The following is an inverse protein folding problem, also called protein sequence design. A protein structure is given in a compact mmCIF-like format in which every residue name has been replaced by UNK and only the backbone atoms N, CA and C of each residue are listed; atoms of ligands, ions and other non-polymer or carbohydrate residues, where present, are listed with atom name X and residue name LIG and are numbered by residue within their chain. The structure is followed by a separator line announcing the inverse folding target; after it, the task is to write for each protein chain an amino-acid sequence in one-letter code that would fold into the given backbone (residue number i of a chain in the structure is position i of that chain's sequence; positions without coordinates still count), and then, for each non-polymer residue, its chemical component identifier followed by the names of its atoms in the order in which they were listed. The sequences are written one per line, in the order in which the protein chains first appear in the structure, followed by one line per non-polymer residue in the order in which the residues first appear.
data_IF_030003226926
#
_entry.id   IF_030003226926
#
_cell.length_a   1.000
_cell.length_b   1.000
_cell.length_c   1.000
_cell.angle_alpha   90.00
_cell.angle_beta   90.00
_cell.angle_gamma   90.00
#
_symmetry.space_group_name_H-M   'P 1'
#
loop_
_entity.id
_entity.type
_entity.pdbx_description
1 polymer ?
#
# COMPACT_ATOMS: atom_id res chain seq x y z
N UNK A 1 26.38 7.03 18.76
CA UNK A 1 26.32 8.32 17.81
C UNK A 1 25.19 8.74 17.34
N UNK A 2 24.39 7.76 16.69
CA UNK A 2 22.96 7.93 16.48
C UNK A 2 22.14 8.52 17.38
N UNK A 3 21.92 7.85 18.42
CA UNK A 3 21.44 7.89 19.67
C UNK A 3 21.50 9.44 19.99
N UNK A 4 22.74 10.08 19.89
CA UNK A 4 23.25 11.71 20.51
C UNK A 4 22.80 12.61 19.16
N UNK A 5 22.68 12.15 17.71
CA UNK A 5 22.20 12.51 16.76
C UNK A 5 20.71 13.03 16.71
N UNK A 6 19.97 12.29 17.31
CA UNK A 6 18.56 12.05 17.36
C UNK A 6 18.13 13.04 18.88
N UNK A 7 19.05 13.45 19.35
CA UNK A 7 18.79 14.34 20.33
C UNK A 7 19.20 15.62 19.89
N UNK A 8 19.77 16.16 19.07
CA UNK A 8 20.61 17.40 18.69
C UNK A 8 19.63 17.44 17.24
N UNK A 9 19.55 16.68 16.13
CA UNK A 9 18.55 16.86 14.79
C UNK A 9 17.02 16.46 15.01
N UNK A 10 16.50 17.83 14.75
CA UNK A 10 14.95 17.56 14.66
C UNK A 10 14.37 16.81 13.90
N UNK A 11 14.87 16.49 12.39
CA UNK A 11 13.83 15.76 11.87
C UNK A 11 14.36 14.48 12.24
N UNK A 12 15.09 14.06 12.87
CA UNK A 12 15.33 12.46 13.78
C UNK A 12 14.73 12.06 14.56
N UNK A 13 14.19 13.10 15.79
CA UNK A 13 13.46 13.20 16.92
C UNK A 13 11.64 12.66 16.22
N UNK A 14 11.33 12.61 15.09
CA UNK A 14 10.21 12.67 14.07
C UNK A 14 9.94 10.86 13.90
N UNK A 15 11.47 10.05 14.13
CA UNK A 15 11.42 8.77 14.04
C UNK A 15 11.21 7.81 14.77
N UNK A 16 10.93 6.72 14.71
CA UNK A 16 10.32 5.95 16.11
C UNK A 16 11.84 4.36 15.80
N UNK A 17 11.90 3.91 16.92
CA UNK A 17 13.42 3.23 16.56
C UNK A 17 12.34 2.10 17.68
N UNK A 18 12.50 0.95 17.07
CA UNK A 18 11.79 -0.64 18.52
C UNK A 18 13.36 -0.43 19.63
N UNK A 19 13.19 -1.47 20.44
CA UNK A 19 14.54 -1.59 21.62
C UNK A 19 14.74 -3.02 21.41
N UNK A 20 16.66 -2.45 21.15
CA UNK A 20 17.54 -3.11 20.77
C UNK A 20 17.87 -4.19 21.83
N UNK A 21 17.25 -5.29 21.34
CA UNK A 21 17.22 -6.30 22.49
C UNK A 21 18.26 -7.85 22.18
N UNK A 22 19.10 -7.00 20.64
CA UNK A 22 20.14 -8.11 20.08
C UNK A 22 21.35 -7.18 20.19
N UNK A 23 22.67 -8.39 19.98
CA UNK A 23 23.76 -7.71 20.53
C UNK A 23 24.44 -6.83 19.39
N UNK A 24 25.18 -6.00 19.31
CA UNK A 24 25.89 -5.03 18.40
C UNK A 24 26.01 -6.04 17.53
N UNK A 25 25.77 -5.60 16.39
CA UNK A 25 25.98 -6.05 15.00
C UNK A 25 27.56 -5.64 13.94
N UNK A 26 28.16 -5.31 14.73
CA UNK A 26 29.87 -5.08 14.06
C UNK A 26 30.11 -4.77 14.93
N UNK A 27 32.13 -5.44 15.21
CA UNK A 27 32.49 -5.76 14.03
C UNK A 27 32.74 -7.24 14.32
N UNK A 28 32.71 -8.38 13.15
CA UNK A 28 32.87 -8.93 13.14
C UNK A 28 34.09 -9.83 12.77
N UNK A 29 34.47 -10.89 13.02
CA UNK A 29 35.57 -12.02 11.87
C UNK A 29 34.34 -12.33 11.38
N UNK A 30 34.58 -12.57 10.11
CA UNK A 30 34.38 -13.20 8.56
C UNK A 30 34.33 -14.94 9.26
N UNK A 31 32.68 -15.07 8.76
CA UNK A 31 32.53 -16.46 8.81
C UNK A 31 32.23 -17.09 10.44
N UNK A 32 32.42 -15.84 11.16
CA UNK A 32 32.34 -15.94 12.98
C UNK A 32 31.33 -15.29 13.22
N UNK A 33 31.16 -15.77 14.58
CA UNK A 33 30.02 -15.06 15.53
C UNK A 33 31.05 -13.74 16.44
N UNK A 34 32.01 -14.26 16.97
CA UNK A 34 33.23 -13.87 17.56
C UNK A 34 33.29 -12.49 16.97
N UNK A 35 33.59 -11.02 17.55
CA UNK A 35 34.19 -10.27 17.33
C UNK A 35 35.58 -10.14 17.34
N UNK A 36 35.59 -8.75 16.67
CA UNK A 36 37.21 -8.58 15.84
C UNK A 36 38.55 -8.68 16.27
N UNK A 37 38.86 -9.94 16.21
CA UNK A 37 40.04 -10.05 16.62
C UNK A 37 41.76 -9.66 15.87
N UNK A 38 40.78 -9.36 15.07
CA UNK A 38 42.61 -8.56 14.51
C UNK A 38 43.18 -7.65 15.14
N UNK A 39 44.16 -7.00 14.96
CA UNK A 39 45.12 -5.78 15.95
C UNK A 39 44.38 -4.68 15.94
N UNK A 40 43.23 -3.96 14.78
CA UNK A 40 42.85 -2.85 15.37
C UNK A 40 41.50 -2.90 16.34
N UNK A 41 40.91 -4.60 16.74
CA UNK A 41 40.26 -4.62 18.02
C UNK A 41 39.08 -3.49 18.01
N UNK A 42 38.21 -3.46 16.92
CA UNK A 42 36.89 -2.27 17.06
C UNK A 42 36.20 -2.96 17.98
N UNK A 43 35.87 -1.89 18.59
CA UNK A 43 34.01 -1.75 19.25
C UNK A 43 33.20 -2.38 19.11
N UNK A 44 32.27 -2.98 19.51
CA UNK A 44 31.24 -3.90 19.10
C UNK A 44 30.41 -2.37 19.07
N UNK A 45 29.65 -2.23 17.94
CA UNK A 45 28.72 -1.27 17.50
C UNK A 45 27.31 -2.01 17.02
N UNK A 46 26.13 -1.20 17.78
CA UNK A 46 25.18 -1.64 16.81
C UNK A 46 24.84 -0.48 15.43
N UNK A 47 25.23 -1.42 14.51
CA UNK A 47 24.72 -0.90 12.82
C UNK A 47 23.56 -1.23 12.37
N UNK A 48 23.47 -0.53 10.96
CA UNK A 48 22.43 -1.00 10.24
C UNK A 48 20.60 -0.74 11.01
N UNK A 49 20.60 0.18 11.93
CA UNK A 49 19.36 0.56 12.81
C UNK A 49 17.80 0.96 11.92
N UNK A 50 16.77 0.29 12.19
CA UNK A 50 15.56 1.02 11.36
C UNK A 50 14.95 1.65 12.16
N UNK A 51 14.85 2.54 11.53
CA UNK A 51 13.72 4.39 12.00
C UNK A 51 13.02 3.99 11.24
N UNK A 52 11.57 4.65 11.73
CA UNK A 52 10.17 4.83 11.21
C UNK A 52 9.83 5.82 11.34
N UNK A 53 8.91 6.19 10.72
CA UNK A 53 7.81 7.83 11.02
C UNK A 53 6.91 7.15 10.28
N UNK A 54 4.94 7.43 11.06
CA UNK A 54 4.29 7.73 10.09
C UNK A 54 3.75 8.80 9.42
N UNK A 55 3.59 9.51 8.94
CA UNK A 55 2.89 10.58 7.99
C UNK A 55 1.22 10.38 8.22
N UNK A 56 1.13 11.64 9.24
CA UNK A 56 -0.22 12.34 9.18
C UNK A 56 -0.77 12.32 7.85
N UNK A 57 -1.50 12.48 7.36
CA UNK A 57 -2.00 13.17 5.94
C UNK A 57 -2.90 14.27 5.97
N UNK A 58 -3.54 14.17 7.35
CA UNK A 58 -4.49 15.12 8.07
C UNK A 58 -3.79 16.80 8.44
N UNK A 59 -2.70 17.04 8.61
CA UNK A 59 -1.76 17.60 9.22
C UNK A 59 -1.74 19.04 8.13
N UNK A 60 -2.56 18.63 7.17
CA UNK A 60 -2.36 19.96 6.05
C UNK A 60 -3.61 20.99 5.67
N UNK A 61 -4.32 20.69 6.68
CA UNK A 61 -5.84 21.38 6.67
C UNK A 61 -6.49 22.19 7.81
N UNK A 62 -6.25 21.76 8.96
CA UNK A 62 -6.90 22.43 9.93
C UNK A 62 -6.14 22.65 11.66
N UNK A 63 -5.49 23.97 11.17
CA UNK A 63 -5.30 24.51 12.69
C UNK A 63 -6.70 24.98 13.46
N UNK A 64 -7.52 24.24 14.41
CA UNK A 64 -8.26 24.62 15.05
C UNK A 64 -8.46 23.60 16.02
N UNK A 65 -8.13 24.35 17.27
CA UNK A 65 -8.54 23.14 18.77
C UNK A 65 -9.50 22.30 18.75
N UNK A 66 -9.26 20.97 19.44
CA UNK A 66 -10.09 20.65 20.65
C UNK A 66 -9.76 19.30 20.95
N UNK A 67 -9.07 18.29 21.76
CA UNK A 67 -8.92 17.77 22.15
C UNK A 67 -9.77 16.38 21.78
N UNK A 68 -9.92 15.92 20.83
CA UNK A 68 -10.45 14.51 20.64
C UNK A 68 -9.16 13.47 20.16
N UNK A 69 -9.46 12.29 20.77
CA UNK A 69 -8.41 11.32 20.64
C UNK A 69 -7.98 11.28 18.50
N UNK A 70 -7.02 11.66 18.31
CA UNK A 70 -6.62 11.63 17.02
C UNK A 70 -6.94 10.60 16.44
N UNK A 71 -8.07 9.66 15.51
CA UNK A 71 -7.68 8.37 15.48
C UNK A 71 -6.86 8.22 14.08
N UNK A 72 -6.12 7.97 14.27
CA UNK A 72 -4.43 7.82 12.95
C UNK A 72 -5.15 6.93 12.65
N UNK A 73 -5.40 7.29 10.86
CA UNK A 73 -6.21 6.91 10.10
C UNK A 73 -5.03 5.08 9.28
N UNK A 74 -3.85 5.50 10.04
CA UNK A 74 -2.75 4.37 9.72
C UNK A 74 -1.75 4.11 11.46
N UNK A 75 -2.05 2.89 11.77
CA UNK A 75 -1.75 2.50 13.01
C UNK A 75 -0.64 1.43 12.59
N UNK A 76 0.72 1.55 13.12
CA UNK A 76 2.04 0.96 12.54
C UNK A 76 2.33 -0.04 13.75
N UNK A 77 2.83 -1.14 13.91
CA UNK A 77 3.33 -1.67 14.96
C UNK A 77 4.52 -2.88 14.58
N UNK A 78 5.40 -2.74 15.18
CA UNK A 78 6.61 -3.18 14.56
C UNK A 78 6.48 -4.73 16.01
N UNK A 79 6.25 -5.55 14.77
CA UNK A 79 6.43 -6.71 15.43
C UNK A 79 7.29 -7.46 15.55
N UNK A 80 8.36 -7.39 14.98
CA UNK A 80 9.79 -7.83 15.42
C UNK A 80 10.90 -7.34 15.10
N UNK A 81 11.83 -7.07 15.76
CA UNK A 81 13.29 -6.55 15.54
C UNK A 81 14.38 -7.54 16.08
N UNK A 82 15.27 -7.65 15.39
CA UNK A 82 16.10 -9.22 14.91
C UNK A 82 17.36 -8.93 14.44
N UNK A 83 18.45 -9.46 15.29
CA UNK A 83 19.74 -9.34 13.73
C UNK A 83 20.00 -10.96 13.91
N UNK A 84 20.84 -10.91 12.26
CA UNK A 84 20.95 -12.42 11.81
C UNK A 84 22.14 -13.18 12.08
N UNK A 85 22.80 -13.56 13.14
CA UNK A 85 24.05 -13.74 13.79
C UNK A 85 24.47 -14.71 12.42
N UNK A 86 24.16 -15.82 12.51
CA UNK A 86 24.18 -16.98 11.02
C UNK A 86 24.67 -16.46 10.10
N UNK A 87 24.68 -14.81 9.22
CA UNK A 87 25.16 -14.34 7.99
C UNK A 87 26.26 -14.25 8.66
N UNK A 88 27.37 -14.93 8.00
CA UNK A 88 28.86 -14.92 8.32
C UNK A 88 29.35 -14.10 7.05
N UNK A 89 29.40 -13.46 6.15
CA UNK A 89 29.80 -13.22 5.14
C UNK A 89 30.70 -12.27 4.90
N UNK A 90 29.71 -11.20 5.77
CA UNK A 90 30.33 -10.08 6.11
C UNK A 90 30.60 -9.96 7.87
N UNK A 91 31.92 -8.74 8.16
CA UNK A 91 31.56 -8.25 9.20
C UNK A 91 30.82 -7.25 10.31
N UNK A 92 29.53 -7.46 9.47
CA UNK A 92 28.35 -7.17 9.59
C UNK A 92 27.03 -8.20 10.05
N UNK A 93 26.29 -7.74 10.70
CA UNK A 93 25.02 -8.83 11.01
C UNK A 93 23.86 -7.81 10.36
N UNK A 94 22.97 -8.65 9.52
CA UNK A 94 22.08 -7.96 9.22
C UNK A 94 20.78 -7.82 9.96
N UNK A 95 19.92 -6.90 10.16
CA UNK A 95 18.88 -6.49 10.74
C UNK A 95 17.82 -6.13 10.48
N UNK A 96 16.54 -7.03 10.65
CA UNK A 96 15.21 -6.97 10.63
C UNK A 96 14.44 -6.39 11.18
N UNK A 97 13.65 -5.36 10.68
CA UNK A 97 12.10 -4.89 11.53
C UNK A 97 10.52 -5.56 10.32
N UNK A 98 10.17 -6.12 11.65
CA UNK A 98 8.61 -6.71 10.86
C UNK A 98 7.54 -5.87 10.90
N UNK A 99 6.80 -4.55 10.39
CA UNK A 99 5.95 -4.01 10.77
C UNK A 99 4.22 -4.99 10.87
N UNK A 100 3.30 -4.48 10.85
CA UNK A 100 1.87 -4.63 11.31
C UNK A 100 1.48 -3.44 10.97
N UNK A 101 0.79 -2.83 9.66
CA UNK A 101 -0.32 -2.12 8.90
C UNK A 101 -1.36 -2.23 9.54
N UNK A 102 -2.29 -1.70 10.20
CA UNK A 102 -3.61 -1.75 9.87
C UNK A 102 -3.76 -0.06 10.08
N UNK A 103 -5.25 -0.25 9.10
CA UNK A 103 -5.69 1.10 8.31
C UNK A 103 -6.84 0.67 8.92
N UNK A 104 -7.49 1.79 9.22
CA UNK A 104 -9.06 2.75 9.10
C UNK A 104 -9.56 3.02 7.60
N UNK A 105 -10.65 2.21 7.15
CA UNK A 105 -11.26 2.40 6.46
C UNK A 105 -11.71 3.92 6.61
N UNK A 106 -11.73 5.14 5.54
CA UNK A 106 -12.43 6.40 5.57
C UNK A 106 -14.09 6.33 5.42
N UNK A 107 -14.27 5.35 4.89
CA UNK A 107 -16.10 5.52 4.88
C UNK A 107 -16.00 3.82 4.98
N UNK A 108 -17.40 3.30 5.29
CA UNK A 108 -18.20 2.59 5.87
C UNK A 108 -18.31 1.70 4.62
N UNK A 109 -18.82 2.40 3.47
CA UNK A 109 -19.71 1.64 2.04
C UNK A 109 -18.89 2.45 1.73
N UNK A 110 -18.73 1.88 0.11
CA UNK A 110 -17.78 2.38 -1.03
C UNK A 110 -18.27 2.91 -1.86
N UNK A 111 -17.65 4.34 -2.02
CA UNK A 111 -18.39 5.58 -3.31
C UNK A 111 -19.22 4.78 -4.47
N UNK A 112 -18.27 3.71 -4.96
CA UNK A 112 -18.87 3.04 -6.39
C UNK A 112 -19.19 1.78 -6.22
N UNK A 113 -19.57 1.24 -6.26
CA UNK A 113 -19.89 -0.93 -6.15
C UNK A 113 -19.78 -1.09 -7.91
N UNK A 114 -19.15 -2.28 -7.99
CA UNK A 114 -18.84 -2.77 -9.15
C UNK A 114 -19.63 -4.32 -9.08
N UNK A 115 -20.22 -4.16 -10.33
CA UNK A 115 -20.75 -5.70 -10.75
C UNK A 115 -20.31 -6.20 -11.94
N UNK A 116 -19.55 -7.09 -12.22
CA UNK A 116 -19.00 -7.95 -13.22
C UNK A 116 -19.95 -8.67 -13.17
N UNK A 117 -20.85 -9.08 -14.40
CA UNK A 117 -21.88 -9.72 -14.48
C UNK A 117 -21.84 -10.68 -16.11
N UNK A 118 -22.47 -11.86 -15.72
CA UNK A 118 -22.11 -12.70 -17.05
C UNK A 118 -20.85 -13.67 -17.10
N UNK A 119 -20.54 -14.25 -18.10
CA UNK A 119 -19.13 -15.00 -18.35
C UNK A 119 -17.86 -13.70 -19.01
N UNK A 120 -17.10 -13.66 -18.17
CA UNK A 120 -16.14 -12.83 -19.06
C UNK A 120 -15.29 -13.62 -19.51
N UNK A 121 -15.18 -13.52 -21.22
CA UNK A 121 -14.83 -14.40 -22.38
C UNK A 121 -14.32 -13.20 -23.13
N UNK A 122 -12.68 -13.68 -23.92
CA UNK A 122 -12.33 -12.64 -25.21
C UNK A 122 -13.23 -12.75 -26.15
N UNK A 123 -14.94 -13.54 -26.10
CA UNK A 123 -15.96 -13.90 -27.16
C UNK A 123 -16.61 -12.80 -27.40
N UNK A 124 -16.98 -12.21 -26.28
CA UNK A 124 -18.21 -11.58 -26.44
C UNK A 124 -17.84 -10.17 -25.75
N UNK A 125 -18.49 -9.03 -26.32
CA UNK A 125 -18.45 -7.75 -25.24
C UNK A 125 -18.65 -7.25 -24.04
N UNK A 126 -18.61 -7.36 -22.87
CA UNK A 126 -18.57 -7.35 -21.54
C UNK A 126 -19.09 -6.37 -21.32
N UNK A 127 -20.35 -6.81 -20.02
CA UNK A 127 -21.00 -5.11 -19.70
C UNK A 127 -20.57 -5.37 -18.53
N UNK A 128 -20.20 -4.38 -17.67
CA UNK A 128 -19.70 -3.77 -16.19
C UNK A 128 -21.49 -2.56 -15.51
N UNK A 129 -21.80 -3.19 -14.57
CA UNK A 129 -22.81 -2.53 -13.92
C UNK A 129 -22.01 -1.99 -12.91
N UNK A 130 -22.42 -0.60 -12.61
CA UNK A 130 -21.79 0.12 -11.40
C UNK A 130 -23.15 0.89 -11.03
N UNK A 131 -22.84 1.22 -9.56
CA UNK A 131 -23.83 2.22 -8.93
C UNK A 131 -22.87 3.27 -7.88
N UNK A 132 -23.26 4.64 -8.18
CA UNK A 132 -22.43 5.26 -6.91
C UNK A 132 -22.88 6.16 -6.14
N UNK A 133 -22.37 6.35 -4.79
CA UNK A 133 -23.35 7.38 -3.71
C UNK A 133 -24.31 8.47 -4.25
N UNK A 134 -25.19 8.71 -3.58
CA UNK A 134 -25.52 10.02 -3.98
C UNK A 134 -24.92 11.41 -4.08
N UNK A 135 -25.19 12.12 -5.32
CA UNK A 135 -24.12 13.61 -5.39
C UNK A 135 -22.39 12.94 -5.26
N UNK A 136 -21.94 11.55 -6.34
CA UNK A 136 -20.99 11.59 -6.31
C UNK A 136 -19.85 12.57 -7.27
N UNK A 137 -18.75 13.01 -6.99
CA UNK A 137 -18.54 14.01 -8.17
C UNK A 137 -17.49 13.02 -9.19
N UNK A 138 -18.42 12.91 -10.16
CA UNK A 138 -18.01 11.69 -11.27
C UNK A 138 -16.95 12.95 -11.74
N UNK A 139 -16.61 12.53 -12.82
CA UNK A 139 -15.67 13.26 -14.04
C UNK A 139 -15.88 12.68 -15.38
N UNK A 140 -15.76 12.73 -16.63
CA UNK A 140 -15.60 12.38 -17.88
C UNK A 140 -13.76 11.66 -17.94
N UNK A 141 -13.56 12.23 -17.01
CA UNK A 141 -11.84 11.42 -17.00
C UNK A 141 -11.81 10.34 -15.65
N UNK A 142 -13.29 9.63 -15.18
CA UNK A 142 -13.21 9.04 -14.69
C UNK A 142 -12.95 7.14 -15.47
N UNK A 143 -12.68 6.34 -15.26
CA UNK A 143 -12.66 5.00 -15.66
C UNK A 143 -12.76 3.66 -14.86
N UNK A 144 -13.44 2.44 -15.44
CA UNK A 144 -13.29 1.29 -14.72
C UNK A 144 -12.06 0.33 -15.50
N UNK A 145 -11.15 0.21 -14.84
CA UNK A 145 -10.01 -0.83 -15.69
C UNK A 145 -10.35 -2.52 -14.88
N UNK A 146 -9.96 -3.22 -15.98
CA UNK A 146 -9.77 -4.46 -15.32
C UNK A 146 -8.17 -5.19 -14.84
N UNK A 147 -8.23 -5.28 -13.66
CA UNK A 147 -6.83 -5.61 -13.19
C UNK A 147 -6.88 -7.36 -12.77
N UNK A 148 -5.47 -8.10 -12.95
CA UNK A 148 -4.92 -8.73 -12.33
C UNK A 148 -5.27 -9.43 -10.88
N UNK A 149 -5.70 -9.85 -9.97
CA UNK A 149 -5.39 -10.06 -8.48
C UNK A 149 -4.05 -9.86 -8.27
N UNK A 150 -3.99 -9.31 -7.20
CA UNK A 150 -2.38 -8.73 -6.45
C UNK A 150 -1.66 -7.53 -7.65
N UNK A 151 -2.02 -6.74 -8.11
CA UNK A 151 -2.06 -5.86 -8.58
C UNK A 151 -1.61 -4.47 -7.33
N UNK A 152 -0.59 -3.62 -8.10
CA UNK A 152 0.26 -3.31 -6.96
C UNK A 152 0.16 -1.54 -7.53
N UNK A 153 0.36 -1.08 -8.78
CA UNK A 153 -0.26 0.13 -8.70
C UNK A 153 -1.64 0.43 -10.01
N UNK A 154 -2.05 1.75 -9.37
CA UNK A 154 -3.41 1.99 -10.43
C UNK A 154 -3.09 1.80 -11.42
N UNK A 155 -1.72 1.96 -12.32
CA UNK A 155 -1.53 1.79 -13.87
C UNK A 155 -1.00 0.01 -14.68
N UNK A 156 -1.33 -0.67 -13.09
CA UNK A 156 -1.46 -2.28 -13.70
C UNK A 156 -2.28 -2.50 -14.17
N UNK A 157 -3.47 -1.59 -14.81
CA UNK A 157 -4.40 -2.69 -15.31
C UNK A 157 -4.32 -3.19 -16.91
N UNK A 158 -5.12 -4.32 -17.13
CA UNK A 158 -5.15 -4.97 -18.96
C UNK A 158 -5.45 -3.95 -19.28
N UNK A 159 -7.01 -3.86 -19.26
CA UNK A 159 -7.76 -2.98 -20.08
C UNK A 159 -8.63 -1.83 -19.36
N UNK A 160 -9.16 -1.01 -19.84
CA UNK A 160 -9.97 -0.22 -19.20
C UNK A 160 -11.33 0.42 -20.02
N UNK A 161 -12.39 1.03 -19.59
CA UNK A 161 -13.48 1.65 -20.16
C UNK A 161 -13.38 3.09 -19.54
N UNK A 162 -13.83 4.16 -20.56
CA UNK A 162 -14.62 5.43 -19.50
C UNK A 162 -15.63 5.02 -19.61
N UNK A 163 -15.98 5.85 -18.28
CA UNK A 163 -17.24 6.38 -18.05
C UNK A 163 -18.45 7.04 -18.10
N UNK A 164 -18.18 7.90 -19.03
CA UNK A 164 -18.78 9.14 -19.83
C UNK A 164 -19.37 8.67 -20.93
N UNK A 165 -18.03 8.12 -21.46
CA UNK A 165 -18.60 7.96 -23.00
C UNK A 165 -19.53 6.53 -23.20
N UNK A 166 -19.05 5.87 -22.59
CA UNK A 166 -20.43 4.69 -23.20
C UNK A 166 -21.48 4.40 -21.54
N UNK A 167 -21.87 5.15 -20.98
CA UNK A 167 -23.21 5.31 -20.22
C UNK A 167 -24.38 4.78 -21.24
N UNK A 168 -24.74 4.02 -20.87
CA UNK A 168 -26.59 3.72 -21.38
C UNK A 168 -27.34 3.66 -19.98
N UNK A 169 -27.90 4.75 -20.40
CA UNK A 169 -29.32 4.90 -19.21
C UNK A 169 -30.18 3.74 -18.75
N UNK A 170 -29.83 2.82 -18.08
CA UNK A 170 -30.93 1.82 -17.14
C UNK A 170 -30.99 2.29 -15.66
N UNK A 171 -32.15 2.79 -15.38
CA UNK A 171 -32.67 3.27 -14.15
C UNK A 171 -31.68 3.78 -13.38
N UNK A 172 -32.35 5.11 -12.76
CA UNK A 172 -31.43 6.14 -12.17
C UNK A 172 -30.42 5.76 -11.08
N UNK A 173 -30.43 4.47 -10.41
CA UNK A 173 -29.75 4.02 -9.52
C UNK A 173 -28.70 2.65 -10.00
N UNK A 174 -28.59 2.66 -11.27
CA UNK A 174 -27.59 1.78 -12.30
C UNK A 174 -26.96 2.35 -13.48
N UNK A 175 -25.21 2.24 -13.28
CA UNK A 175 -24.75 2.79 -14.61
C UNK A 175 -24.83 1.37 -15.13
N UNK A 176 -23.78 1.66 -16.81
CA UNK A 176 -23.47 0.70 -17.68
C UNK A 176 -22.02 1.14 -18.35
N UNK A 177 -21.18 0.12 -18.50
CA UNK A 177 -20.07 0.40 -19.36
C UNK A 177 -19.83 -0.87 -20.04
N UNK A 178 -18.90 -1.16 -20.99
CA UNK A 178 -19.00 -1.98 -21.51
C UNK A 178 -17.21 -1.86 -22.33
N UNK A 179 -16.66 -3.67 -22.02
CA UNK A 179 -15.41 -3.29 -22.58
C UNK A 179 -15.55 -4.15 -23.71
N UNK A 180 -14.69 -3.98 -24.82
CA UNK A 180 -14.55 -4.77 -25.79
C UNK A 180 -13.94 -6.36 -25.54
N UNK A 181 -14.31 -6.96 -26.46
CA UNK A 181 -13.88 -8.73 -26.46
C UNK A 181 -12.45 -8.52 -27.04
N UNK A 182 -12.15 -8.12 -27.52
CA UNK A 182 -11.30 -7.57 -28.10
C UNK A 182 -9.93 -7.66 -27.50
N UNK A 183 -9.98 -6.94 -26.02
CA UNK A 183 -9.24 -6.02 -25.12
C UNK A 183 -9.20 -6.69 -23.46
N UNK A 184 -10.12 -8.28 -23.76
CA UNK A 184 -10.09 -8.63 -23.07
C UNK A 184 -9.43 -10.04 -22.92
N UNK A 185 -8.54 -10.29 -21.71
CA UNK A 185 -7.02 -11.09 -21.61
C UNK A 185 -7.45 -12.40 -22.48
N UNK A 186 -6.91 -13.13 -23.36
CA UNK A 186 -7.07 -14.37 -23.90
C UNK A 186 -6.31 -15.47 -22.52
N UNK A 187 -5.69 -15.09 -21.97
CA UNK A 187 -4.93 -16.22 -21.22
C UNK A 187 -5.66 -15.86 -19.60
N UNK A 188 -6.39 -16.75 -19.03
CA UNK A 188 -7.40 -16.87 -18.16
C UNK A 188 -6.84 -16.64 -16.98
N UNK A 189 -7.32 -15.98 -15.85
CA UNK A 189 -7.40 -15.78 -14.35
C UNK A 189 -8.31 -15.24 -13.22
N UNK A 190 -7.62 -14.90 -12.23
CA UNK A 190 -8.12 -14.24 -11.16
C UNK A 190 -8.38 -12.54 -11.38
N UNK A 191 -9.07 -11.78 -11.79
CA UNK A 191 -9.74 -10.35 -11.94
C UNK A 191 -10.06 -9.83 -11.02
N UNK A 192 -9.85 -8.34 -11.07
CA UNK A 192 -11.14 -7.57 -10.46
C UNK A 192 -10.94 -6.58 -11.52
N UNK A 193 -12.35 -5.66 -11.05
CA UNK A 193 -12.28 -4.32 -11.62
C UNK A 193 -12.14 -2.97 -10.63
N UNK A 194 -11.54 -2.10 -11.07
CA UNK A 194 -11.34 -0.99 -10.04
C UNK A 194 -11.82 0.51 -10.75
N UNK A 195 -12.40 1.18 -10.11
CA UNK A 195 -13.39 2.69 -10.42
C UNK A 195 -12.18 3.73 -10.06
N UNK A 196 -11.70 4.38 -11.21
CA UNK A 196 -10.67 5.33 -10.82
C UNK A 196 -11.53 6.69 -10.82
N UNK A 197 -11.47 7.33 -9.91
CA UNK A 197 -11.66 8.75 -10.15
C UNK A 197 -10.79 9.39 -9.89
N UNK A 198 -10.36 10.61 -11.32
CA UNK A 198 -9.72 11.69 -11.28
C UNK A 198 -9.97 12.65 -10.34
N UNK A 199 -11.17 13.13 -9.99
CA UNK A 199 -11.46 14.26 -9.21
C UNK A 199 -10.94 13.36 -7.65
N UNK A 200 -10.83 12.40 -7.03
CA UNK A 200 -10.26 12.27 -5.79
C UNK A 200 -8.69 11.54 -6.09
N UNK A 201 -8.25 10.93 -7.16
CA UNK A 201 -7.41 10.76 -8.05
C UNK A 201 -6.38 9.16 -7.05
N UNK A 202 -7.86 8.46 -6.82
CA UNK A 202 -7.67 7.41 -6.62
C UNK A 202 -8.76 6.45 -6.85
N UNK A 203 -8.61 5.13 -6.75
CA UNK A 203 -9.43 3.66 -6.43
C UNK A 203 -10.42 3.96 -5.97
N UNK A 204 -12.24 4.58 -5.86
CA UNK A 204 -13.14 4.65 -5.04
C UNK A 204 -14.44 3.36 -4.92
N UNK A 205 -13.56 2.11 -5.89
CA UNK A 205 -14.48 1.37 -5.79
C UNK A 205 -13.63 -0.05 -6.47
N UNK A 206 -13.73 -1.09 -5.82
CA UNK A 206 -13.47 -1.97 -6.35
C UNK A 206 -14.75 -3.46 -6.36
N UNK A 207 -14.37 -4.36 -7.52
CA UNK A 207 -15.69 -5.66 -7.29
C UNK A 207 -14.61 -6.47 -6.91
N UNK A 208 -15.74 -7.49 -6.18
CA UNK A 208 -15.42 -9.24 -5.71
C UNK A 208 -14.09 -9.65 -7.08
N UNK A 209 -13.67 -10.48 -6.67
CA UNK A 209 -12.59 -11.11 -7.86
C UNK A 209 -13.56 -12.16 -8.35
N UNK A 210 -13.41 -12.30 -9.65
CA UNK A 210 -13.94 -13.07 -10.75
C UNK A 210 -12.58 -13.70 -11.57
N UNK A 211 -12.93 -14.86 -12.53
CA UNK A 211 -12.56 -15.63 -13.74
C UNK A 211 -12.91 -14.65 -14.60
N UNK A 212 -11.47 -14.59 -15.63
CA UNK A 212 -11.78 -14.24 -17.30
C UNK A 212 -10.77 -15.70 -17.68
#
# INVERSE_FOLDING_TARGET
QLNMAKKKEAFLKEFKEGPLLFRPTYKFDRYSEVYDTSEKKRKPAWTDRILWKVKNLCEAGSKEDNSSEEEHPISVNLNNYVSHMSYGISDHKPVTGTFRLEMKPLLSDPLVTLNPEGEWTAEHDVLIRYSTVPEFPSSAWDWIGLFQVAFRHVNDYVTYAWVEDDEFSSNKDSKQVYISASEIPKTGGEFLLCYYSNNLQSIVGISEPFQV
#
